data_IF_240790702326
#
_entry.id   IF_240790702326
#
_cell.length_a   1.000
_cell.length_b   1.000
_cell.length_c   1.000
_cell.angle_alpha   90.00
_cell.angle_beta   90.00
_cell.angle_gamma   90.00
#
_symmetry.space_group_name_H-M   'P 1'
#
loop_
_entity.id
_entity.type
_entity.pdbx_description
1 polymer ?
#
# COMPACT_ATOMS: atom_id res chain seq x y z
N UNK A 1 32.42 -24.65 -27.98
CA UNK A 1 32.70 -23.25 -27.89
C UNK A 1 31.90 -22.64 -28.54
N UNK A 2 30.85 -22.40 -28.62
CA UNK A 2 30.67 -20.72 -29.88
C UNK A 2 30.31 -19.58 -29.28
N UNK A 3 31.02 -18.40 -29.43
CA UNK A 3 30.85 -17.08 -29.18
C UNK A 3 30.71 -16.88 -30.36
N UNK A 4 29.58 -15.75 -30.31
CA UNK A 4 29.33 -15.50 -31.27
C UNK A 4 28.61 -13.91 -30.92
N UNK A 5 28.74 -12.85 -31.47
CA UNK A 5 28.88 -11.71 -31.16
C UNK A 5 27.54 -9.97 -30.80
N UNK A 6 28.17 -9.23 -29.65
CA UNK A 6 27.60 -7.98 -28.99
C UNK A 6 27.22 -7.09 -30.98
N UNK A 7 26.60 -6.79 -31.97
CA UNK A 7 26.30 -5.09 -32.00
C UNK A 7 26.32 -4.32 -31.04
N UNK A 8 27.26 -3.35 -31.33
CA UNK A 8 27.23 -2.46 -30.70
C UNK A 8 26.18 -1.04 -31.67
N UNK A 9 26.02 0.49 -30.88
CA UNK A 9 25.36 1.54 -31.81
C UNK A 9 23.76 1.62 -31.46
N UNK A 10 23.19 2.78 -31.50
CA UNK A 10 23.67 3.78 -31.75
C UNK A 10 22.96 4.69 -30.43
N UNK A 11 23.76 6.03 -30.12
CA UNK A 11 23.15 6.93 -29.31
C UNK A 11 22.02 7.85 -30.29
N UNK A 12 21.00 7.90 -29.88
CA UNK A 12 19.80 9.27 -30.56
C UNK A 12 20.65 10.44 -30.22
N UNK A 13 20.26 11.69 -30.74
CA UNK A 13 20.48 12.82 -29.91
C UNK A 13 19.90 13.54 -29.36
N UNK A 14 20.01 14.46 -28.37
CA UNK A 14 18.93 14.63 -27.32
C UNK A 14 18.41 15.86 -28.32
N UNK A 15 16.96 16.04 -28.24
CA UNK A 15 16.07 16.79 -28.68
C UNK A 15 15.76 17.91 -27.18
N UNK A 16 16.32 19.44 -28.12
CA UNK A 16 16.27 20.59 -27.35
C UNK A 16 14.60 20.96 -27.72
N UNK A 17 14.35 21.53 -26.59
CA UNK A 17 12.97 22.32 -26.08
C UNK A 17 12.23 23.23 -27.34
N UNK A 18 11.09 23.42 -27.13
CA UNK A 18 10.55 24.67 -27.28
C UNK A 18 9.68 24.83 -25.87
N UNK A 19 10.37 26.23 -25.04
CA UNK A 19 9.72 27.30 -25.12
C UNK A 19 7.91 27.37 -25.29
N UNK A 20 7.20 27.85 -24.04
CA UNK A 20 5.77 28.18 -24.34
C UNK A 20 5.67 28.81 -22.32
N UNK A 21 5.76 30.12 -22.74
CA UNK A 21 5.38 30.92 -22.02
C UNK A 21 4.59 30.89 -21.52
N UNK A 22 3.20 30.92 -20.14
CA UNK A 22 2.45 31.13 -19.21
C UNK A 22 2.91 31.45 -17.86
N UNK A 23 2.80 32.44 -17.41
CA UNK A 23 1.84 33.76 -17.48
C UNK A 23 0.31 33.04 -17.14
N UNK A 24 0.05 32.85 -15.78
CA UNK A 24 -0.90 32.55 -14.92
C UNK A 24 -0.57 32.60 -13.24
N UNK A 25 -1.79 33.84 -12.74
CA UNK A 25 -1.60 34.65 -11.88
C UNK A 25 -1.77 34.00 -10.95
N UNK A 26 -0.96 34.11 -9.68
CA UNK A 26 -1.20 34.00 -8.17
C UNK A 26 -2.87 34.68 -7.83
N UNK A 27 -3.76 33.71 -8.08
CA UNK A 27 -5.39 33.69 -7.44
C UNK A 27 -5.04 33.54 -6.02
N UNK A 28 -4.84 34.97 -5.29
CA UNK A 28 -5.27 34.90 -4.25
C UNK A 28 -6.37 34.00 -3.34
N UNK A 29 -6.92 32.88 -3.72
CA UNK A 29 -8.06 32.39 -3.18
C UNK A 29 -8.08 31.65 -1.73
N UNK A 30 -8.25 32.79 -0.82
CA UNK A 30 -8.35 31.86 0.55
C UNK A 30 -9.03 30.60 0.72
N UNK A 31 -8.18 29.68 0.47
CA UNK A 31 -8.12 28.19 1.05
C UNK A 31 -8.90 28.53 2.67
N UNK A 32 -9.64 28.97 3.20
CA UNK A 32 -10.12 28.39 4.62
C UNK A 32 -9.87 27.06 4.72
N UNK A 33 -8.35 26.74 5.20
CA UNK A 33 -8.26 25.26 5.80
C UNK A 33 -9.41 25.37 6.83
N UNK A 34 -10.35 24.86 6.40
CA UNK A 34 -11.14 24.04 7.33
C UNK A 34 -10.14 23.22 8.02
N UNK A 35 -10.08 23.32 9.21
CA UNK A 35 -9.01 22.72 10.26
C UNK A 35 -10.30 21.55 10.67
N UNK A 36 -10.48 20.66 9.61
CA UNK A 36 -10.87 19.59 10.14
C UNK A 36 -10.15 18.95 10.89
N UNK A 37 -10.61 19.30 12.07
CA UNK A 37 -10.68 18.40 13.84
C UNK A 37 -9.50 17.23 13.44
N UNK A 38 -8.34 17.35 13.23
CA UNK A 38 -7.71 15.78 12.86
C UNK A 38 -8.42 14.66 14.15
N UNK A 39 -9.67 14.59 14.08
CA UNK A 39 -9.66 13.36 14.98
C UNK A 39 -8.76 12.62 14.59
N UNK A 40 -8.18 12.07 15.20
CA UNK A 40 -6.77 11.40 15.44
C UNK A 40 -7.40 9.90 15.15
N UNK A 41 -6.99 9.71 13.57
CA UNK A 41 -7.86 8.27 13.36
C UNK A 41 -7.74 7.16 14.35
N UNK A 42 -8.97 6.74 15.12
CA UNK A 42 -9.13 5.77 15.86
C UNK A 42 -7.92 4.57 15.66
N UNK A 43 -7.14 4.17 16.47
CA UNK A 43 -6.38 3.02 16.24
C UNK A 43 -7.32 2.12 17.09
N UNK A 44 -6.76 0.81 16.20
CA UNK A 44 -7.03 -0.62 16.42
C UNK A 44 -5.99 -1.60 16.19
N UNK A 45 -6.10 -2.64 17.44
CA UNK A 45 -5.07 -3.41 17.43
C UNK A 45 -5.65 -4.77 17.04
N UNK A 46 -4.93 -5.06 15.91
CA UNK A 46 -5.80 -6.49 15.00
C UNK A 46 -4.53 -7.52 15.53
N UNK A 47 -4.95 -8.79 16.08
CA UNK A 47 -4.35 -9.62 16.56
C UNK A 47 -4.61 -10.90 15.52
N UNK A 48 -3.79 -11.02 14.81
CA UNK A 48 -3.40 -12.26 13.39
C UNK A 48 -2.63 -13.49 13.91
N UNK A 49 -3.83 -14.28 14.10
CA UNK A 49 -3.51 -15.73 14.28
C UNK A 49 -2.78 -16.50 13.28
N UNK A 50 -1.85 -17.06 12.83
CA UNK A 50 -1.54 -18.56 11.86
C UNK A 50 -2.28 -19.50 11.89
N UNK A 51 -3.17 -19.57 10.73
CA UNK A 51 -3.79 -20.93 11.03
C UNK A 51 -3.49 -22.27 11.23
N UNK A 52 -1.94 -22.52 10.39
CA UNK A 52 -1.41 -23.57 10.94
C UNK A 52 -0.30 -24.03 11.91
N UNK A 53 -0.21 -22.72 12.54
CA UNK A 53 0.83 -22.62 13.34
C UNK A 53 0.68 -21.79 14.38
N UNK A 54 1.95 -21.74 15.49
CA UNK A 54 1.49 -21.15 17.04
C UNK A 54 2.06 -19.70 17.04
N UNK A 55 2.18 -19.13 15.87
CA UNK A 55 2.40 -17.98 15.56
C UNK A 55 1.20 -16.63 15.61
N UNK A 56 1.47 -15.21 16.54
CA UNK A 56 0.45 -14.56 16.25
C UNK A 56 1.22 -13.42 15.99
N UNK A 57 0.68 -12.67 15.18
CA UNK A 57 1.45 -11.25 15.03
C UNK A 57 0.14 -10.40 15.40
N UNK A 58 0.58 -9.06 16.39
CA UNK A 58 0.17 -8.17 16.49
C UNK A 58 0.20 -7.12 15.76
N UNK A 59 -0.51 -6.28 15.06
CA UNK A 59 -0.53 -4.86 14.45
C UNK A 59 -1.74 -4.07 14.32
N UNK A 60 -1.02 -2.93 14.63
CA UNK A 60 -1.54 -1.50 14.81
C UNK A 60 -2.18 -0.82 13.85
N UNK A 61 -3.47 -0.70 13.38
CA UNK A 61 -3.58 0.16 12.26
C UNK A 61 -5.10 1.09 12.27
N UNK A 62 -4.75 1.67 11.28
CA UNK A 62 -6.59 2.94 11.55
C UNK A 62 -7.71 1.92 11.83
N UNK A 63 -8.59 2.59 12.31
CA UNK A 63 -9.96 1.97 12.50
C UNK A 63 -10.87 1.76 10.80
N UNK A 64 -10.66 2.85 10.09
CA UNK A 64 -11.04 3.16 8.79
C UNK A 64 -9.73 2.22 8.06
N UNK A 65 -8.77 1.51 8.01
CA UNK A 65 -8.17 1.16 7.46
C UNK A 65 -8.83 -0.32 6.73
N UNK A 66 -8.21 -1.13 5.30
CA UNK A 66 -8.77 -1.86 4.84
C UNK A 66 -7.60 -2.88 5.15
N UNK A 67 -8.01 -4.50 5.34
CA UNK A 67 -7.56 -5.41 5.21
C UNK A 67 -6.20 -5.52 4.63
N UNK A 68 -6.17 -4.68 3.27
CA UNK A 68 -4.76 -4.64 2.71
C UNK A 68 -3.87 -4.09 3.43
N UNK A 69 -4.47 -3.11 4.26
CA UNK A 69 -3.34 -2.14 5.05
C UNK A 69 -2.92 -3.08 6.47
N UNK A 70 -3.68 -4.17 6.77
CA UNK A 70 -3.35 -5.12 7.88
C UNK A 70 -2.31 -5.90 7.24
N UNK A 71 -2.86 -6.31 6.17
CA UNK A 71 -1.61 -7.65 5.19
C UNK A 71 -0.51 -6.76 5.17
N UNK A 72 -0.26 -5.81 4.93
CA UNK A 72 1.06 -4.89 4.36
C UNK A 72 1.52 -4.80 5.77
N UNK A 73 0.85 -4.10 7.03
CA UNK A 73 1.49 -4.17 8.12
C UNK A 73 2.00 -5.31 8.89
N UNK A 74 1.01 -6.83 8.92
CA UNK A 74 1.67 -7.87 9.07
C UNK A 74 3.08 -8.58 8.07
N UNK A 75 3.03 -8.34 7.23
CA UNK A 75 4.18 -8.53 6.44
C UNK A 75 5.38 -7.77 6.78
N UNK A 76 5.04 -6.27 6.97
CA UNK A 76 5.97 -5.49 7.35
C UNK A 76 7.20 -6.21 8.70
N UNK A 77 5.74 -6.16 9.69
CA UNK A 77 6.06 -6.94 10.77
C UNK A 77 6.83 -8.09 10.70
N UNK A 78 6.39 -8.76 9.98
CA UNK A 78 7.01 -10.27 9.71
C UNK A 78 8.81 -10.28 9.24
N UNK A 79 9.12 -9.43 8.49
CA UNK A 79 10.40 -9.26 8.14
C UNK A 79 10.32 -10.04 6.59
N UNK A 80 9.60 -11.20 6.09
CA UNK A 80 9.67 -11.89 4.79
C UNK A 80 8.26 -11.98 4.34
N UNK A 81 8.48 -11.54 2.84
CA UNK A 81 6.56 -11.70 2.17
C UNK A 81 6.97 -13.33 1.74
N UNK A 82 5.48 -14.14 2.76
CA UNK A 82 4.97 -15.23 2.48
C UNK A 82 4.34 -14.82 1.31
N UNK A 83 5.02 -15.83 0.00
CA UNK A 83 4.39 -15.82 -1.37
C UNK A 83 3.19 -15.73 -1.50
N UNK A 84 2.14 -16.36 0.02
CA UNK A 84 1.22 -16.85 -0.18
C UNK A 84 0.22 -16.31 1.17
N UNK A 85 0.42 -14.91 2.05
CA UNK A 85 -0.53 -14.27 2.84
C UNK A 85 -1.51 -14.14 2.45
N UNK A 86 -2.72 -14.96 2.68
CA UNK A 86 -4.28 -14.83 3.21
C UNK A 86 -4.42 -14.19 4.40
N UNK A 87 -5.69 -13.48 4.50
CA UNK A 87 -6.60 -12.79 5.77
C UNK A 87 -7.62 -13.80 5.62
N UNK A 88 -8.15 -14.81 7.02
CA UNK A 88 -9.16 -15.51 6.64
C UNK A 88 -10.04 -14.96 8.14
N UNK A 89 -11.61 -14.89 7.87
CA UNK A 89 -12.16 -14.64 9.14
C UNK A 89 -12.90 -16.36 9.53
N UNK A 90 -12.60 -16.89 11.13
CA UNK A 90 -13.33 -17.68 11.55
C UNK A 90 -14.75 -17.40 11.07
N UNK A 91 -15.67 -17.81 10.48
CA UNK A 91 -17.35 -17.51 10.21
C UNK A 91 -17.88 -19.37 11.28
N UNK A 92 -18.10 -19.25 12.05
CA UNK A 92 -18.80 -20.19 13.02
C UNK A 92 -17.35 -21.33 12.90
N UNK A 93 -17.20 -22.74 12.32
CA UNK A 93 -16.36 -23.63 11.87
C UNK A 93 -15.32 -23.68 10.96
N UNK A 94 -15.95 -22.61 9.64
CA UNK A 94 -15.24 -22.33 8.37
C UNK A 94 -14.31 -21.33 8.71
N UNK A 95 -13.28 -21.09 7.65
CA UNK A 95 -12.46 -20.14 7.58
C UNK A 95 -13.09 -19.36 6.09
N UNK A 96 -13.09 -18.16 5.79
CA UNK A 96 -13.31 -17.55 5.01
C UNK A 96 -12.30 -16.53 4.52
N UNK A 97 -11.95 -16.57 3.23
CA UNK A 97 -10.68 -15.81 2.75
C UNK A 97 -11.30 -14.31 3.02
N UNK A 98 -10.74 -13.64 3.25
CA UNK A 98 -11.00 -11.83 3.25
C UNK A 98 -10.24 -10.90 2.06
N UNK A 99 -10.77 -10.32 1.18
CA UNK A 99 -10.04 -9.70 -0.31
C UNK A 99 -9.70 -8.57 0.88
N UNK A 100 -8.68 -8.00 0.32
CA UNK A 100 -7.77 -6.94 0.87
C UNK A 100 -9.03 -5.64 0.52
N UNK A 101 -9.55 -5.36 -0.21
CA UNK A 101 -10.83 -3.94 -0.61
C UNK A 101 -11.75 -4.25 0.99
N UNK A 102 -11.80 -5.12 1.66
CA UNK A 102 -12.31 -5.14 2.59
C UNK A 102 -12.41 -4.42 3.96
N UNK A 103 -13.54 -4.17 4.57
CA UNK A 103 -12.92 -2.90 5.98
C UNK A 103 -12.88 -3.57 6.79
N UNK A 104 -12.04 -2.59 7.68
CA UNK A 104 -11.89 -3.86 9.53
C UNK A 104 -12.94 -3.79 10.07
N UNK A 105 -13.71 -4.41 9.82
CA UNK A 105 -14.83 -3.80 11.15
C UNK A 105 -15.98 -3.98 9.96
N UNK A 106 -17.27 -4.71 10.31
CA UNK A 106 -18.60 -3.90 10.83
C UNK A 106 -19.16 -4.19 12.42
#
# INVERSE_FOLDING_TARGET
FWLKPSPAHERGPPQDTPTAHAMDAPDTGGTEVQAEAAASPAMVTVLVKHAMGKGEVQVEVPAAARLGDVREAVIKQLGALPKRLRLVRLAGTALVTLADEEPLGE
#
